data_IF_014214063126
#
_entry.id   IF_014214063126
#
_cell.length_a   1.000
_cell.length_b   1.000
_cell.length_c   1.000
_cell.angle_alpha   90.00
_cell.angle_beta   90.00
_cell.angle_gamma   90.00
#
_symmetry.space_group_name_H-M   'P 1'
#
loop_
_entity.id
_entity.type
_entity.pdbx_description
1 polymer ?
#
# COMPACT_ATOMS: atom_id res chain seq x y z
N UNK A 1 -30.43 1.75 -2.53
CA UNK A 1 -29.11 1.61 -2.67
C UNK A 1 -28.30 1.81 -1.30
N UNK A 2 -27.43 1.20 -1.02
CA UNK A 2 -26.50 0.89 -0.11
C UNK A 2 -24.85 1.10 -0.55
N UNK A 3 -24.74 2.12 0.08
CA UNK A 3 -23.18 2.86 -0.55
C UNK A 3 -22.75 2.59 0.88
N UNK A 4 -20.92 2.36 0.48
CA UNK A 4 -19.76 3.21 1.63
C UNK A 4 -19.44 3.55 1.21
N UNK A 5 -19.51 4.50 2.36
CA UNK A 5 -18.12 5.96 1.67
C UNK A 5 -17.02 5.56 2.57
N UNK A 6 -15.67 5.46 2.42
CA UNK A 6 -14.48 5.19 2.99
C UNK A 6 -14.45 7.04 3.08
N UNK A 7 -14.04 7.43 4.83
CA UNK A 7 -13.61 8.88 5.12
C UNK A 7 -12.21 8.68 5.78
N UNK A 8 -11.24 9.03 5.55
CA UNK A 8 -10.06 9.60 6.31
C UNK A 8 -10.23 10.86 6.70
N UNK A 9 -9.45 11.41 7.98
CA UNK A 9 -9.00 12.59 8.89
C UNK A 9 -10.66 13.55 9.32
N UNK A 10 -11.22 12.75 9.90
CA UNK A 10 -12.32 12.82 10.14
C UNK A 10 -12.01 13.56 11.48
N UNK A 11 -12.19 14.69 12.14
CA UNK A 11 -12.62 15.11 13.42
C UNK A 11 -13.50 14.29 14.36
N UNK A 12 -13.51 14.53 15.47
CA UNK A 12 -14.15 13.51 16.37
C UNK A 12 -15.88 14.28 16.59
N UNK A 13 -15.99 15.29 16.26
CA UNK A 13 -17.79 16.10 15.79
C UNK A 13 -18.15 15.45 14.87
N UNK A 14 -19.05 14.57 15.49
CA UNK A 14 -20.39 13.82 14.73
C UNK A 14 -21.20 14.94 13.78
N UNK A 15 -21.19 16.02 13.99
CA UNK A 15 -21.94 17.56 13.02
C UNK A 15 -21.58 17.32 11.54
N UNK A 16 -20.00 17.73 12.29
CA UNK A 16 -18.99 18.04 10.84
C UNK A 16 -19.02 16.93 9.86
N UNK A 17 -18.36 15.83 10.67
CA UNK A 17 -18.85 14.28 9.88
C UNK A 17 -19.92 14.03 9.02
N UNK A 18 -21.19 14.13 9.34
CA UNK A 18 -22.63 13.89 8.82
C UNK A 18 -22.47 15.22 7.65
N UNK A 19 -22.12 16.44 7.68
CA UNK A 19 -21.88 17.47 6.93
C UNK A 19 -20.99 16.73 5.80
N UNK A 20 -19.70 16.33 6.06
CA UNK A 20 -18.70 15.84 5.07
C UNK A 20 -19.47 14.51 4.38
N UNK A 21 -20.01 13.50 5.21
CA UNK A 21 -20.78 12.71 4.43
C UNK A 21 -21.85 13.19 3.16
N UNK A 22 -22.89 13.51 3.49
CA UNK A 22 -23.85 14.16 3.05
C UNK A 22 -23.28 14.97 1.58
N UNK A 23 -22.30 15.65 1.81
CA UNK A 23 -21.60 16.39 0.46
C UNK A 23 -21.31 15.90 -0.62
N UNK A 24 -20.31 14.88 0.21
CA UNK A 24 -19.97 13.71 -0.78
C UNK A 24 -20.66 12.81 -1.61
N UNK A 25 -21.54 12.04 -0.73
CA UNK A 25 -22.65 11.51 -1.27
C UNK A 25 -23.19 11.65 -2.31
N UNK A 26 -23.71 13.15 -2.01
CA UNK A 26 -24.67 13.74 -3.03
C UNK A 26 -23.75 14.78 -4.05
N UNK A 27 -22.41 14.84 -3.88
CA UNK A 27 -21.82 15.18 -5.13
C UNK A 27 -21.80 14.79 -6.44
N UNK A 28 -21.74 13.60 -6.24
CA UNK A 28 -21.65 12.80 -7.56
C UNK A 28 -23.30 12.00 -8.05
N UNK A 29 -24.26 12.21 -6.80
CA UNK A 29 -25.40 11.61 -7.38
C UNK A 29 -26.20 12.32 -8.42
N UNK A 30 -27.09 11.91 -9.33
CA UNK A 30 -28.00 12.38 -10.31
C UNK A 30 -29.39 12.49 -10.03
N UNK A 31 -29.42 11.80 -8.43
CA UNK A 31 -31.26 11.87 -8.14
C UNK A 31 -30.76 12.35 -6.24
N UNK A 32 -31.17 13.60 -6.28
CA UNK A 32 -31.66 14.30 -4.56
C UNK A 32 -33.01 13.71 -4.42
N UNK A 33 -33.24 13.36 -3.21
CA UNK A 33 -34.52 13.12 -2.74
C UNK A 33 -35.44 14.14 -1.87
N UNK A 34 -36.60 14.30 -1.90
CA UNK A 34 -36.99 15.95 -1.56
C UNK A 34 -36.77 16.00 -0.11
N UNK A 35 -37.43 14.95 0.62
CA UNK A 35 -37.19 15.07 1.82
C UNK A 35 -35.52 13.82 2.03
N UNK A 36 -34.69 14.34 3.41
CA UNK A 36 -33.68 13.04 3.52
C UNK A 36 -33.67 13.42 5.42
N UNK A 37 -33.79 12.14 5.96
CA UNK A 37 -34.52 11.84 7.47
C UNK A 37 -32.83 11.87 7.64
N UNK A 38 -32.72 12.82 9.27
CA UNK A 38 -31.30 12.52 10.11
C UNK A 38 -31.49 12.46 11.32
N UNK A 39 -30.44 11.95 11.52
CA UNK A 39 -30.49 11.70 13.62
C UNK A 39 -30.35 12.88 14.20
N UNK A 40 -29.13 13.79 13.58
CA UNK A 40 -28.01 14.93 14.50
C UNK A 40 -28.52 15.69 12.86
N UNK A 41 -28.39 17.12 13.42
CA UNK A 41 -28.43 18.86 12.63
C UNK A 41 -26.46 18.68 11.88
N UNK A 42 -26.40 18.03 10.79
CA UNK A 42 -25.30 18.83 10.07
C UNK A 42 -25.04 20.14 10.81
N UNK A 43 -23.43 20.31 10.74
CA UNK A 43 -22.94 21.44 10.35
C UNK A 43 -22.96 22.60 9.32
N UNK A 44 -23.33 23.28 9.78
CA UNK A 44 -23.93 24.46 8.75
C UNK A 44 -25.05 24.32 7.71
N UNK A 45 -25.77 23.46 8.71
CA UNK A 45 -27.42 23.13 8.18
C UNK A 45 -27.89 23.69 6.91
N UNK A 46 -28.11 25.39 6.99
CA UNK A 46 -28.42 25.88 6.11
C UNK A 46 -27.99 25.92 4.31
N UNK A 47 -26.47 25.91 4.78
CA UNK A 47 -25.94 26.10 3.75
C UNK A 47 -25.78 24.85 2.89
N UNK A 48 -25.76 23.67 3.42
CA UNK A 48 -26.25 22.40 2.97
C UNK A 48 -27.14 22.50 1.88
N UNK A 49 -28.53 23.01 2.55
CA UNK A 49 -29.88 22.84 2.14
C UNK A 49 -29.55 23.92 0.94
N UNK A 50 -29.43 24.50 0.68
CA UNK A 50 -28.74 25.50 -0.01
C UNK A 50 -28.67 24.93 -1.24
N UNK A 51 -27.15 24.60 -1.31
CA UNK A 51 -26.39 23.52 -2.35
C UNK A 51 -27.16 22.74 -2.51
N UNK A 52 -27.73 22.09 -2.05
CA UNK A 52 -28.54 20.57 -2.67
C UNK A 52 -30.30 21.11 -3.26
N UNK A 53 -30.65 22.40 -2.92
CA UNK A 53 -31.34 22.89 -3.68
C UNK A 53 -30.83 22.98 -4.89
N UNK A 54 -30.57 23.58 -5.24
CA UNK A 54 -29.46 24.35 -6.32
C UNK A 54 -29.21 23.33 -7.26
N UNK A 55 -28.59 21.84 -6.82
CA UNK A 55 -28.73 20.89 -7.51
C UNK A 55 -29.49 20.16 -7.66
N UNK A 56 -30.29 20.06 -6.85
CA UNK A 56 -31.72 19.38 -7.31
C UNK A 56 -32.43 20.33 -7.90
N UNK A 57 -32.39 21.35 -7.93
CA UNK A 57 -33.08 22.39 -8.92
C UNK A 57 -35.07 22.19 -8.19
N UNK A 58 -34.99 21.76 -6.62
CA UNK A 58 -36.45 22.04 -6.03
C UNK A 58 -36.16 22.02 -4.51
N UNK A 59 -37.12 22.02 -3.98
CA UNK A 59 -37.34 21.96 -2.43
C UNK A 59 -36.77 20.84 -1.97
N UNK A 60 -35.56 20.83 -0.32
CA UNK A 60 -35.14 20.06 0.02
C UNK A 60 -35.93 20.72 1.58
N UNK A 61 -35.60 19.34 2.23
CA UNK A 61 -36.17 19.00 3.40
C UNK A 61 -35.15 18.24 4.14
N UNK A 62 -34.36 18.57 5.52
CA UNK A 62 -33.58 17.94 6.64
C UNK A 62 -35.21 17.22 7.37
N UNK A 63 -35.48 15.74 7.90
CA UNK A 63 -36.66 15.88 8.97
C UNK A 63 -35.56 15.19 9.94
N UNK A 64 -36.05 15.73 11.14
CA UNK A 64 -35.49 14.80 12.47
C UNK A 64 -36.71 13.91 13.35
N UNK A 65 -36.86 13.15 12.96
CA UNK A 65 -38.31 11.81 12.97
C UNK A 65 -37.87 11.54 14.59
N UNK A 66 -38.73 11.76 15.18
CA UNK A 66 -38.51 11.73 16.81
C UNK A 66 -39.67 10.64 17.10
N UNK A 67 -40.71 10.15 16.78
CA UNK A 67 -41.98 9.34 16.48
C UNK A 67 -42.27 8.58 15.17
N UNK A 68 -42.96 7.76 15.17
CA UNK A 68 -44.17 7.56 13.89
C UNK A 68 -43.25 6.76 12.81
N UNK A 69 -44.03 6.42 11.73
CA UNK A 69 -42.98 5.60 10.81
C UNK A 69 -41.71 5.79 10.83
N UNK A 70 -41.34 7.01 10.16
CA UNK A 70 -40.08 7.50 9.86
C UNK A 70 -39.04 7.49 11.14
N UNK A 71 -39.57 7.49 12.00
CA UNK A 71 -38.98 7.81 13.42
C UNK A 71 -38.04 5.62 13.46
N UNK A 72 -39.05 4.74 13.21
CA UNK A 72 -38.96 3.28 13.23
C UNK A 72 -38.06 2.91 12.22
N UNK A 73 -38.03 3.62 10.73
CA UNK A 73 -37.38 3.38 9.63
C UNK A 73 -35.80 3.83 9.91
N UNK A 74 -35.93 5.34 10.39
CA UNK A 74 -34.34 5.79 10.79
C UNK A 74 -33.57 4.57 12.00
N UNK A 75 -34.46 4.21 13.09
CA UNK A 75 -33.74 3.36 14.17
C UNK A 75 -33.43 1.82 13.24
N UNK A 76 -34.38 1.37 12.01
CA UNK A 76 -33.48 0.45 11.42
C UNK A 76 -32.60 0.26 10.79
N UNK A 77 -32.62 1.90 10.03
CA UNK A 77 -31.08 2.13 9.60
C UNK A 77 -29.92 1.99 10.20
N UNK A 78 -30.41 2.47 11.23
CA UNK A 78 -29.14 3.13 12.31
C UNK A 78 -28.62 1.88 12.82
N UNK A 79 -29.34 0.42 13.02
CA UNK A 79 -29.19 -0.48 13.75
C UNK A 79 -29.02 -1.42 12.88
N UNK A 80 -28.89 -1.17 11.13
CA UNK A 80 -28.47 -1.45 10.03
C UNK A 80 -27.01 -1.32 9.54
N UNK A 81 -26.79 -0.26 10.19
CA UNK A 81 -25.16 0.62 9.90
C UNK A 81 -24.52 -0.01 10.73
N UNK A 82 -24.54 -0.41 12.30
CA UNK A 82 -24.17 -0.76 13.50
C UNK A 82 -23.53 -2.19 13.35
N UNK A 83 -24.84 -3.16 12.80
CA UNK A 83 -24.33 -4.51 12.22
C UNK A 83 -23.11 -4.38 11.30
N UNK A 84 -23.58 -3.52 10.05
CA UNK A 84 -22.58 -3.16 9.24
C UNK A 84 -21.35 -2.90 9.67
N UNK A 85 -20.77 -1.85 10.28
CA UNK A 85 -19.71 -1.46 11.05
C UNK A 85 -19.13 -2.77 12.26
N UNK A 86 -20.55 -3.10 12.77
CA UNK A 86 -19.70 -4.87 13.51
C UNK A 86 -19.07 -5.84 12.71
N UNK A 87 -19.55 -5.99 11.56
CA UNK A 87 -19.14 -6.89 10.85
C UNK A 87 -17.77 -6.47 9.64
N UNK A 88 -17.74 -5.35 9.54
CA UNK A 88 -16.46 -4.65 9.09
C UNK A 88 -15.26 -4.52 9.85
N UNK A 89 -15.17 -4.23 11.38
CA UNK A 89 -14.55 -4.42 12.73
C UNK A 89 -13.52 -5.97 12.47
N UNK A 90 -15.21 -6.59 12.85
CA UNK A 90 -14.46 -8.17 12.75
C UNK A 90 -14.14 -8.62 11.61
N UNK A 91 -13.76 -8.42 10.66
CA UNK A 91 -13.27 -8.42 9.34
C UNK A 91 -12.01 -8.27 9.16
N UNK A 92 -11.66 -6.82 9.72
CA UNK A 92 -10.65 -5.92 9.88
C UNK A 92 -9.57 -6.61 10.59
N UNK A 93 -10.31 -6.82 11.87
CA UNK A 93 -9.26 -7.61 12.66
C UNK A 93 -9.10 -9.07 12.74
N UNK A 94 -9.80 -10.19 11.96
CA UNK A 94 -9.56 -11.29 11.64
C UNK A 94 -8.38 -10.67 10.22
N UNK A 95 -8.69 -9.85 9.73
CA UNK A 95 -7.07 -9.71 8.62
C UNK A 95 -6.09 -9.48 9.03
N UNK A 96 -6.00 -8.39 10.33
CA UNK A 96 -5.08 -8.28 10.73
C UNK A 96 -4.27 -9.35 11.85
N UNK A 97 -4.86 -10.17 12.10
CA UNK A 97 -4.33 -11.19 12.63
C UNK A 97 -4.10 -12.65 11.95
N UNK A 98 -4.61 -12.48 10.37
CA UNK A 98 -4.45 -13.05 9.36
C UNK A 98 -2.45 -12.46 8.78
N UNK A 99 -2.39 -11.74 9.43
CA UNK A 99 -0.75 -11.19 8.96
C UNK A 99 0.08 -11.48 9.87
N UNK A 100 1.10 -12.08 9.18
CA UNK A 100 2.53 -12.26 10.03
C UNK A 100 3.10 -11.40 10.74
N UNK A 101 3.07 -11.90 12.05
CA UNK A 101 3.70 -10.28 13.00
C UNK A 101 5.00 -10.00 12.01
N UNK A 102 6.13 -10.49 11.44
CA UNK A 102 6.85 -9.64 10.60
C UNK A 102 6.69 -9.13 9.85
N UNK A 103 5.45 -9.27 9.13
CA UNK A 103 5.05 -8.20 8.09
C UNK A 103 4.80 -6.62 8.46
N UNK A 104 3.50 -6.91 9.89
CA UNK A 104 3.22 -6.08 10.81
C UNK A 104 4.32 -5.03 11.46
N UNK A 105 5.39 -5.44 11.51
CA UNK A 105 6.53 -5.00 12.06
C UNK A 105 7.67 -4.08 10.88
N UNK A 106 8.06 -5.20 9.69
CA UNK A 106 8.33 -4.70 8.41
C UNK A 106 7.25 -3.21 8.43
N UNK A 107 6.55 -3.53 8.27
CA UNK A 107 5.55 -1.83 7.95
C UNK A 107 6.08 -0.95 8.68
N UNK A 108 6.07 -1.38 10.07
CA UNK A 108 6.77 -0.26 10.81
C UNK A 108 8.12 0.33 11.13
N UNK A 109 9.11 -0.89 10.82
CA UNK A 109 10.28 -0.26 10.62
C UNK A 109 10.60 0.23 9.66
N UNK A 110 9.29 0.19 8.86
CA UNK A 110 10.26 1.15 7.69
C UNK A 110 9.47 2.02 7.09
N UNK A 111 7.91 2.78 8.05
CA UNK A 111 6.98 3.48 8.22
C UNK A 111 6.25 3.24 6.70
N UNK A 112 5.50 2.15 6.72
CA UNK A 112 5.07 2.11 5.79
C UNK A 112 3.42 2.34 6.05
N UNK A 113 2.41 2.49 5.33
CA UNK A 113 1.06 3.14 5.06
C UNK A 113 0.48 1.49 5.24
N UNK A 114 0.98 0.12 4.74
CA UNK A 114 0.38 -0.91 4.51
C UNK A 114 1.83 -2.25 5.07
N UNK A 115 1.04 -3.54 5.58
CA UNK A 115 2.53 -4.25 5.26
C UNK A 115 2.37 -4.50 3.99
N UNK A 116 4.11 -4.94 4.08
CA UNK A 116 4.17 -5.25 2.35
C UNK A 116 4.19 -6.85 2.30
N UNK A 117 2.42 -7.42 1.67
CA UNK A 117 2.79 -9.07 1.83
C UNK A 117 3.78 -9.80 0.34
N UNK A 118 3.53 -8.68 -0.78
CA UNK A 118 4.67 -9.34 -1.98
C UNK A 118 5.85 -8.00 -2.11
N UNK A 119 6.70 -8.90 -1.67
CA UNK A 119 8.44 -8.71 -1.66
C UNK A 119 9.31 -9.62 -2.73
N UNK A 120 10.03 -8.02 -3.08
CA UNK A 120 10.89 -9.07 -4.74
C UNK A 120 12.22 -8.64 -3.64
N UNK A 121 13.21 -9.48 -4.39
CA UNK A 121 14.43 -9.04 -3.61
C UNK A 121 15.40 -9.62 -4.93
N UNK A 122 16.24 -8.25 -5.03
CA UNK A 122 17.47 -8.35 -6.58
C UNK A 122 18.95 -8.81 -5.51
N UNK A 123 20.24 -9.61 -5.93
CA UNK A 123 21.20 -9.37 -5.73
C UNK A 123 21.74 -9.87 -7.38
N UNK A 124 22.71 -9.05 -6.91
CA UNK A 124 23.84 -9.12 -8.00
C UNK A 124 25.16 -10.13 -7.54
N UNK A 125 25.16 -10.86 -8.78
CA UNK A 125 26.28 -11.79 -8.83
C UNK A 125 27.52 -11.87 -10.39
N UNK A 126 28.55 -12.66 -9.29
CA UNK A 126 29.67 -12.91 -10.15
C UNK A 126 29.58 -14.23 -10.63
N UNK A 127 29.72 -14.61 -11.83
CA UNK A 127 30.09 -16.13 -12.41
C UNK A 127 31.16 -16.42 -12.87
N UNK A 128 32.50 -16.80 -12.44
CA UNK A 128 33.85 -17.14 -12.89
C UNK A 128 34.37 -15.71 -13.38
N UNK A 129 34.28 -14.86 -12.52
CA UNK A 129 34.85 -13.03 -12.67
C UNK A 129 34.43 -12.70 -14.20
N UNK A 130 34.21 -12.99 -15.31
CA UNK A 130 33.71 -12.42 -16.48
C UNK A 130 31.93 -12.24 -16.60
N UNK A 131 30.99 -13.23 -16.03
CA UNK A 131 29.90 -12.92 -16.55
C UNK A 131 28.86 -12.37 -15.01
N UNK A 132 28.07 -11.17 -15.49
CA UNK A 132 27.44 -10.70 -14.37
C UNK A 132 26.16 -11.00 -14.39
N UNK A 133 25.52 -11.55 -13.38
CA UNK A 133 24.29 -12.16 -13.28
C UNK A 133 23.36 -11.65 -12.50
N UNK A 134 22.12 -11.82 -12.02
CA UNK A 134 21.32 -11.22 -10.81
C UNK A 134 20.36 -12.20 -10.83
N UNK A 135 20.08 -12.54 -9.50
CA UNK A 135 18.62 -12.97 -9.11
C UNK A 135 17.57 -12.64 -8.62
N UNK A 136 16.53 -12.81 -8.52
CA UNK A 136 14.88 -12.10 -8.18
C UNK A 136 14.74 -13.59 -7.08
N UNK A 137 14.23 -13.14 -5.85
CA UNK A 137 13.53 -13.87 -5.34
C UNK A 137 11.62 -13.54 -4.89
N UNK A 138 10.68 -14.26 -4.87
CA UNK A 138 9.80 -13.09 -4.67
C UNK A 138 9.43 -14.40 -3.09
N UNK A 139 8.55 -13.21 -2.43
CA UNK A 139 8.49 -13.58 -1.26
C UNK A 139 6.39 -13.28 -1.42
N UNK A 140 5.68 -13.87 -0.81
CA UNK A 140 4.12 -13.86 -0.14
C UNK A 140 4.13 -13.98 0.87
N UNK A 141 2.90 -12.82 1.88
CA UNK A 141 2.70 -13.60 2.99
C UNK A 141 4.02 -13.86 4.08
N UNK A 142 5.61 -13.29 3.88
CA UNK A 142 6.81 -13.62 4.50
C UNK A 142 7.24 -14.96 4.25
N UNK A 143 6.40 -15.69 3.21
CA UNK A 143 6.97 -16.66 2.83
C UNK A 143 7.87 -17.38 1.18
N UNK A 144 8.70 -17.50 0.76
CA UNK A 144 9.46 -17.82 -0.45
C UNK A 144 7.82 -18.38 -1.15
N UNK A 145 8.06 -17.96 -2.57
CA UNK A 145 7.21 -18.17 -3.46
C UNK A 145 8.35 -19.16 -5.20
N UNK A 146 9.12 -20.00 -5.01
CA UNK A 146 9.83 -20.60 -5.52
C UNK A 146 9.58 -20.52 -7.40
N UNK A 147 7.85 -20.81 -7.68
CA UNK A 147 7.99 -20.16 -8.83
C UNK A 147 8.19 -18.85 -9.51
N UNK A 148 8.23 -18.13 -8.55
CA UNK A 148 8.12 -16.47 -8.94
C UNK A 148 9.55 -16.29 -9.19
N UNK A 149 10.39 -17.11 -8.74
CA UNK A 149 11.77 -16.41 -9.03
C UNK A 149 12.37 -16.41 -10.56
N UNK A 150 13.42 -15.36 -10.60
CA UNK A 150 13.64 -15.16 -11.74
C UNK A 150 15.17 -15.03 -11.55
N UNK A 151 15.99 -15.67 -12.74
CA UNK A 151 17.51 -15.47 -13.53
C UNK A 151 17.45 -14.43 -14.55
N UNK A 152 18.63 -13.35 -14.41
CA UNK A 152 18.79 -12.36 -15.14
C UNK A 152 20.42 -12.71 -15.74
N UNK A 153 20.89 -12.66 -16.93
CA UNK A 153 21.64 -12.68 -17.40
C UNK A 153 22.22 -11.22 -18.13
N UNK A 154 22.79 -10.31 -17.21
CA UNK A 154 23.15 -9.21 -17.20
C UNK A 154 24.08 -8.84 -18.95
N UNK A 155 23.33 -7.80 -19.64
CA UNK A 155 23.52 -7.99 -21.36
C UNK A 155 24.10 -6.31 -21.51
N UNK A 156 23.98 -5.71 -20.86
CA UNK A 156 24.50 -4.03 -21.43
C UNK A 156 25.96 -3.63 -20.98
N UNK A 157 26.24 -4.16 -19.17
CA UNK A 157 27.62 -3.81 -18.76
C UNK A 157 28.46 -4.95 -19.16
N UNK A 158 29.82 -4.47 -19.53
CA UNK A 158 31.10 -5.16 -20.13
C UNK A 158 31.91 -4.68 -19.19
N UNK A 159 32.31 -6.06 -18.53
CA UNK A 159 33.01 -5.76 -17.25
C UNK A 159 32.61 -5.95 -15.88
N UNK A 160 32.66 -5.48 -14.79
CA UNK A 160 32.05 -5.73 -12.67
C UNK A 160 31.84 -4.43 -12.62
N UNK A 161 30.31 -3.63 -13.03
CA UNK A 161 29.63 -2.99 -12.84
C UNK A 161 28.41 -3.02 -12.22
N UNK A 162 28.19 -2.99 -10.77
CA UNK A 162 27.15 -3.83 -10.17
C UNK A 162 25.77 -2.83 -10.20
N UNK A 163 26.47 -1.24 -10.26
CA UNK A 163 25.41 -0.68 -10.31
C UNK A 163 24.42 -0.34 -11.33
N UNK A 164 25.39 -0.66 -12.50
CA UNK A 164 24.62 -0.35 -14.09
C UNK A 164 23.92 -1.95 -14.25
N UNK A 165 24.71 -3.06 -13.73
CA UNK A 165 23.34 -4.56 -13.36
C UNK A 165 22.26 -3.97 -12.70
N UNK A 166 22.37 -3.57 -11.65
CA UNK A 166 21.00 -3.50 -10.83
C UNK A 166 20.26 -2.88 -11.52
N UNK A 167 20.36 -1.25 -12.21
CA UNK A 167 19.89 -1.14 -12.78
C UNK A 167 18.68 -1.13 -14.41
N UNK A 168 19.64 -2.08 -15.11
CA UNK A 168 19.22 -2.97 -16.08
C UNK A 168 18.27 -3.90 -15.55
N UNK A 169 18.63 -4.41 -14.65
CA UNK A 169 17.51 -5.94 -14.23
C UNK A 169 16.46 -5.40 -13.60
N UNK A 170 16.41 -4.60 -12.82
CA UNK A 170 15.26 -3.64 -12.33
C UNK A 170 14.58 -3.22 -13.43
N UNK A 171 14.66 -2.36 -14.55
CA UNK A 171 14.06 -1.84 -15.33
C UNK A 171 13.60 -2.82 -16.40
N UNK A 172 14.56 -4.17 -17.13
CA UNK A 172 13.87 -5.38 -17.30
C UNK A 172 12.57 -5.67 -16.71
N UNK A 173 13.01 -6.13 -15.02
CA UNK A 173 11.67 -6.57 -14.52
C UNK A 173 10.63 -5.99 -14.84
N UNK A 174 10.78 -3.96 -14.44
CA UNK A 174 9.54 -3.55 -14.03
C UNK A 174 8.78 -3.21 -15.25
N UNK A 175 9.42 -2.66 -16.13
CA UNK A 175 9.09 -2.66 -17.56
C UNK A 175 8.54 -4.06 -17.93
N UNK A 176 8.56 -5.20 -17.80
CA UNK A 176 7.83 -6.21 -18.47
C UNK A 176 6.55 -6.39 -17.62
N UNK A 177 6.34 -6.47 -16.03
CA UNK A 177 5.20 -6.65 -15.44
C UNK A 177 4.31 -5.39 -16.02
N UNK A 178 4.88 -3.94 -16.20
CA UNK A 178 3.83 -2.90 -17.20
C UNK A 178 3.01 -3.20 -18.15
N UNK A 179 3.79 -4.04 -19.02
CA UNK A 179 3.95 -4.49 -20.48
C UNK A 179 2.56 -5.54 -20.41
N UNK A 180 3.04 -6.50 -19.32
CA UNK A 180 1.98 -7.38 -19.34
C UNK A 180 0.91 -7.13 -18.27
N UNK A 181 0.82 -6.13 -17.92
CA UNK A 181 -0.06 -5.74 -16.58
C UNK A 181 -0.39 -6.44 -15.49
N UNK A 182 0.49 -7.11 -15.06
CA UNK A 182 0.55 -7.78 -13.58
C UNK A 182 0.84 -6.90 -12.57
N UNK A 183 0.49 -7.43 -11.37
CA UNK A 183 0.25 -6.11 -10.15
C UNK A 183 2.26 -6.50 -9.62
N UNK A 184 2.18 -4.95 -9.39
CA UNK A 184 3.92 -4.77 -8.64
C UNK A 184 3.96 -5.07 -7.53
N UNK A 185 4.85 -5.53 -6.93
CA UNK A 185 5.59 -5.78 -5.29
C UNK A 185 5.17 -4.66 -4.65
N UNK A 186 4.53 -4.84 -3.27
CA UNK A 186 4.49 -4.01 -1.89
C UNK A 186 5.68 -3.67 -1.63
N UNK A 187 6.77 -3.85 -1.96
CA UNK A 187 8.23 -3.67 -1.28
C UNK A 187 9.37 -3.95 -2.22
N UNK A 188 10.35 -3.32 -2.35
CA UNK A 188 11.54 -3.95 -3.62
C UNK A 188 12.91 -3.97 -2.42
N UNK A 189 13.71 -5.24 -2.51
CA UNK A 189 14.49 -4.85 -1.41
C UNK A 189 16.12 -5.31 -2.46
N UNK A 190 17.15 -4.37 -2.31
CA UNK A 190 18.02 -4.28 -3.00
C UNK A 190 19.25 -5.43 -1.93
N UNK A 191 19.89 -6.00 -2.13
CA UNK A 191 21.30 -6.34 -1.67
C UNK A 191 22.44 -5.71 -1.93
N UNK A 192 21.85 -4.95 -1.11
CA UNK A 192 23.46 -3.90 -1.49
C UNK A 192 23.12 -2.35 -0.97
N UNK A 193 23.90 -1.13 -0.62
CA UNK A 193 24.35 -0.55 -0.46
C UNK A 193 23.39 0.66 -1.36
N UNK A 194 23.93 2.19 -0.94
CA UNK A 194 23.26 3.05 -1.38
C UNK A 194 23.25 3.45 -2.85
N UNK A 195 23.86 3.01 -3.39
CA UNK A 195 24.94 3.16 -5.10
C UNK A 195 23.69 1.81 -5.69
N UNK A 196 23.57 0.91 -5.20
CA UNK A 196 22.05 0.26 -6.38
C UNK A 196 21.75 0.30 -5.41
N UNK A 197 20.80 0.50 -4.44
CA UNK A 197 19.60 1.30 -4.51
C UNK A 197 19.58 2.41 -5.30
N UNK A 198 20.32 3.51 -5.48
CA UNK A 198 19.99 4.75 -6.27
C UNK A 198 19.82 4.05 -7.35
N UNK A 199 20.64 3.29 -7.87
CA UNK A 199 20.35 2.94 -9.49
C UNK A 199 18.76 2.11 -9.24
N UNK A 200 18.83 1.33 -8.41
CA UNK A 200 17.03 0.59 -9.13
C UNK A 200 16.41 1.61 -9.03
N UNK A 201 16.19 2.81 -7.79
CA UNK A 201 15.44 3.69 -7.58
C UNK A 201 15.11 4.95 -9.55
N UNK A 202 16.66 4.87 -9.76
CA UNK A 202 16.38 5.53 -11.27
C UNK A 202 15.73 4.71 -11.92
N UNK A 203 16.17 3.76 -12.39
CA UNK A 203 15.23 2.52 -13.07
C UNK A 203 13.27 2.48 -12.86
N UNK A 204 12.78 2.65 -11.94
CA UNK A 204 11.74 2.70 -11.05
C UNK A 204 10.92 4.03 -12.05
N UNK A 205 12.01 5.08 -11.68
CA UNK A 205 11.60 6.67 -11.87
C UNK A 205 11.35 6.71 -13.40
N UNK A 206 12.51 5.81 -14.32
CA UNK A 206 12.38 5.71 -15.64
C UNK A 206 10.87 5.44 -16.18
N UNK A 207 10.35 4.41 -15.78
CA UNK A 207 9.10 3.68 -15.87
C UNK A 207 7.55 4.36 -15.07
N UNK A 208 8.27 5.80 -14.32
CA UNK A 208 6.80 6.57 -14.09
C UNK A 208 6.46 5.37 -12.39
N UNK A 209 7.67 4.39 -11.96
CA UNK A 209 7.30 3.71 -10.69
C UNK A 209 7.56 3.58 -9.79
N UNK A 210 8.12 5.52 -9.27
CA UNK A 210 9.05 5.50 -8.22
C UNK A 210 8.00 5.54 -6.84
N UNK A 211 6.80 5.41 -7.15
CA UNK A 211 6.16 5.27 -6.08
C UNK A 211 5.93 3.90 -5.00
N UNK A 212 7.13 3.04 -5.58
CA UNK A 212 6.52 1.22 -4.99
C UNK A 212 7.85 1.30 -4.52
N UNK A 213 7.49 0.97 -2.98
CA UNK A 213 8.84 1.23 -1.95
C UNK A 213 9.54 0.52 -2.15
N UNK A 214 10.98 0.92 -2.24
CA UNK A 214 12.61 0.24 -2.61
C UNK A 214 13.00 0.26 -1.24
N UNK A 215 13.72 -1.15 -0.37
CA UNK A 215 15.03 -0.44 0.39
C UNK A 215 16.48 -1.21 0.11
N UNK A 216 17.44 -0.69 0.46
CA UNK A 216 18.72 -1.54 0.41
C UNK A 216 19.23 -2.14 1.54
N UNK A 217 19.74 -3.12 1.58
CA UNK A 217 20.04 -3.75 2.62
C UNK A 217 22.16 -4.12 3.07
N UNK A 218 22.77 -3.33 3.59
CA UNK A 218 23.87 -3.43 3.23
C UNK A 218 24.27 -4.36 4.03
N UNK A 219 25.47 -5.43 3.47
CA UNK A 219 25.66 -6.65 3.30
C UNK A 219 27.07 -6.42 5.32
N UNK A 220 27.39 -5.50 5.53
CA UNK A 220 28.77 -4.95 6.79
C UNK A 220 28.17 -4.85 7.50
N UNK A 221 27.19 -4.11 7.71
CA UNK A 221 26.55 -3.78 9.01
C UNK A 221 24.83 -4.03 9.29
N UNK A 222 24.40 -4.80 8.05
CA UNK A 222 23.08 -5.26 8.25
C UNK A 222 21.91 -3.69 8.42
N UNK A 223 22.45 -2.23 7.56
CA UNK A 223 22.12 -1.13 7.52
C UNK A 223 20.61 -1.27 6.22
N UNK A 224 19.90 -0.49 6.62
CA UNK A 224 18.38 -0.40 6.29
C UNK A 224 18.77 0.92 5.50
N UNK A 225 18.90 0.88 4.14
CA UNK A 225 18.66 2.27 3.89
C UNK A 225 17.55 2.58 2.79
N UNK A 226 16.75 3.69 2.76
CA UNK A 226 15.31 3.99 2.19
C UNK A 226 16.16 5.40 1.23
N UNK A 227 15.25 5.64 0.02
CA UNK A 227 15.80 6.43 -0.90
C UNK A 227 15.29 7.89 -0.36
N UNK A 228 16.27 8.84 -0.46
CA UNK A 228 16.76 10.53 -0.31
C UNK A 228 16.44 10.21 1.41
N UNK A 229 17.22 9.42 2.13
CA UNK A 229 17.95 9.29 3.36
C UNK A 229 19.05 9.07 3.32
N UNK A 230 20.10 10.07 3.06
CA UNK A 230 21.78 9.58 3.37
C UNK A 230 22.13 8.81 4.85
N UNK A 231 21.11 8.41 5.93
CA UNK A 231 21.40 7.93 6.75
C UNK A 231 20.65 6.50 6.73
N UNK A 232 21.40 5.27 7.25
CA UNK A 232 20.69 4.33 7.79
C UNK A 232 19.35 4.26 8.61
N UNK A 233 18.65 3.22 8.62
CA UNK A 233 16.99 3.52 9.10
C UNK A 233 17.54 2.75 10.48
N UNK A 234 17.20 3.03 11.58
CA UNK A 234 17.33 2.98 13.04
C UNK A 234 16.36 1.73 13.25
N UNK A 235 16.72 0.54 13.09
CA UNK A 235 15.71 -0.38 13.40
C UNK A 235 16.38 -1.57 14.23
N UNK A 236 15.61 -2.13 15.18
CA UNK A 236 16.54 -3.07 16.57
C UNK A 236 16.98 -3.88 15.74
N UNK A 237 18.29 -4.58 15.70
CA UNK A 237 18.67 -5.46 15.35
C UNK A 237 17.92 -6.90 15.42
N UNK A 238 17.14 -7.25 16.63
CA UNK A 238 16.14 -8.32 16.71
C UNK A 238 14.41 -7.84 15.95
N UNK A 239 14.54 -6.93 15.73
CA UNK A 239 12.99 -6.61 15.38
C UNK A 239 12.90 -7.85 14.03
N UNK A 240 11.76 -8.64 14.24
CA UNK A 240 10.82 -9.72 13.32
C UNK A 240 11.26 -8.56 11.55
N UNK A 241 10.90 -7.39 11.32
CA UNK A 241 10.74 -7.36 10.33
C UNK A 241 12.03 -7.30 9.35
N UNK A 242 13.17 -6.93 10.31
CA UNK A 242 14.73 -6.66 10.13
C UNK A 242 14.79 -8.52 9.63
N UNK A 243 14.84 -9.35 10.48
CA UNK A 243 15.17 -10.77 10.64
C UNK A 243 14.31 -11.26 9.19
N UNK A 244 13.30 -10.59 8.85
CA UNK A 244 12.52 -10.99 7.48
C UNK A 244 13.24 -10.69 6.53
N UNK A 245 14.03 -9.57 6.45
CA UNK A 245 14.49 -8.43 5.38
C UNK A 245 16.00 -9.36 5.08
N UNK A 246 16.49 -9.77 6.16
CA UNK A 246 17.91 -10.82 6.31
C UNK A 246 17.51 -11.99 5.45
N UNK A 247 16.27 -12.59 6.05
CA UNK A 247 16.20 -14.31 5.44
C UNK A 247 15.80 -13.64 3.59
N UNK A 248 15.02 -12.89 3.73
CA UNK A 248 15.08 -12.63 2.09
C UNK A 248 16.81 -12.69 1.19
N UNK A 249 17.24 -11.52 1.56
CA UNK A 249 18.47 -11.25 1.14
C UNK A 249 19.43 -12.61 1.25
N UNK A 250 19.18 -12.95 2.25
CA UNK A 250 20.24 -14.68 1.69
C UNK A 250 19.32 -15.40 0.93
N UNK A 251 18.20 -15.73 0.89
CA UNK A 251 17.59 -16.65 0.19
C UNK A 251 17.79 -15.95 -1.82
N UNK A 252 17.54 -14.47 -1.53
CA UNK A 252 18.27 -14.30 -2.55
C UNK A 252 19.92 -14.84 -3.43
N UNK A 253 20.92 -14.72 -2.08
CA UNK A 253 21.79 -15.07 -2.29
C UNK A 253 22.47 -16.07 -2.32
N UNK A 254 21.49 -17.25 -2.02
CA UNK A 254 21.03 -18.32 -1.88
C UNK A 254 21.10 -19.19 -3.49
N UNK A 255 20.04 -18.52 -4.00
CA UNK A 255 19.50 -18.42 -5.27
C UNK A 255 20.56 -18.04 -6.42
N UNK A 256 20.86 -17.07 -5.97
CA UNK A 256 22.45 -16.57 -6.94
C UNK A 256 23.16 -17.70 -6.94
N UNK A 257 23.71 -18.30 -6.02
CA UNK A 257 24.77 -19.54 -5.98
C UNK A 257 23.81 -20.59 -7.02
N UNK A 258 23.17 -20.67 -7.21
CA UNK A 258 22.13 -22.09 -7.72
C UNK A 258 22.68 -21.26 -9.19
N UNK A 259 23.18 -20.73 -10.16
CA UNK A 259 23.62 -20.48 -11.34
C UNK A 259 24.65 -21.95 -11.84
N UNK A 260 25.11 -22.67 -10.83
CA UNK A 260 26.36 -23.20 -11.40
C UNK A 260 25.50 -24.99 -11.59
#
# INVERSE_FOLDING_TARGET
SREKLSLQGLDENDDATLKTVISRFYMDSDFIPKEISLQLNPENEKDLIRWLKEKRKGAIHFLYPKKGEKAKELRITQQNALLLLGEWIIKRKKMKEQIPKMLSQLQEDLNMDVPPKRIEAFDISHLGGTNTVASMVYFLDAKPRKTEYRKFNVKTVSGIDDFAAMREVVYRRYKRLKEEEKPYPDLILIDGGKGQLSMAVSALRELGLDYIPVVGLAKRLEEVFVPGNPEAQSIHKQSPGLILLRRIRDEAHRFAITFH
#
